data_IF_758010490843
#
_entry.id   IF_758010490843
#
_cell.length_a   1.000
_cell.length_b   1.000
_cell.length_c   1.000
_cell.angle_alpha   90.00
_cell.angle_beta   90.00
_cell.angle_gamma   90.00
#
_symmetry.space_group_name_H-M   'P 1'
#
loop_
_entity.id
_entity.type
_entity.pdbx_description
1 polymer ?
#
# COMPACT_ATOMS: atom_id res chain seq x y z
N UNK A 1 2.01 11.47 17.93
CA UNK A 1 0.44 11.93 18.05
C UNK A 1 -1.31 11.67 17.34
N UNK A 2 -2.16 10.95 17.44
CA UNK A 2 -2.82 10.62 16.68
C UNK A 2 -4.18 11.92 16.61
N UNK A 3 -4.49 12.12 15.07
CA UNK A 3 -5.46 13.58 15.01
C UNK A 3 -6.78 13.17 14.71
N UNK A 4 -7.83 13.80 15.10
CA UNK A 4 -9.27 13.71 14.72
C UNK A 4 -9.34 15.07 14.39
N UNK A 5 -10.60 15.30 13.06
CA UNK A 5 -10.83 16.55 12.51
C UNK A 5 -12.69 16.07 12.73
N UNK A 6 -13.92 16.93 12.94
CA UNK A 6 -14.77 16.92 12.39
C UNK A 6 -15.49 17.27 11.01
N UNK A 7 -15.98 16.23 10.42
CA UNK A 7 -16.28 16.50 8.62
C UNK A 7 -17.84 16.08 8.70
N UNK A 8 -18.38 17.23 8.03
CA UNK A 8 -19.89 17.13 7.30
C UNK A 8 -19.55 15.93 6.72
N UNK A 9 -20.35 14.97 6.78
CA UNK A 9 -20.67 13.93 5.96
C UNK A 9 -22.56 13.61 5.27
N UNK A 10 -22.20 12.99 4.24
CA UNK A 10 -23.90 12.16 4.06
C UNK A 10 -23.67 10.87 3.72
N UNK A 11 -24.99 10.67 4.23
CA UNK A 11 -25.08 9.25 4.51
C UNK A 11 -25.41 8.62 3.19
N UNK A 12 -24.78 7.64 2.44
CA UNK A 12 -24.63 6.74 1.78
C UNK A 12 -26.04 6.10 1.10
N UNK A 13 -26.57 5.59 2.30
CA UNK A 13 -28.02 5.06 2.34
C UNK A 13 -29.02 5.82 1.80
N UNK A 14 -29.11 7.11 3.27
CA UNK A 14 -31.06 7.54 2.81
C UNK A 14 -29.82 9.58 3.08
N UNK A 15 -28.98 10.01 2.63
CA UNK A 15 -28.63 11.05 1.91
C UNK A 15 -28.20 11.60 3.38
N UNK A 16 -28.51 11.73 4.37
CA UNK A 16 -29.01 12.49 5.91
C UNK A 16 -27.33 12.66 6.29
N UNK A 17 -27.54 14.18 6.35
CA UNK A 17 -26.09 15.28 6.44
C UNK A 17 -25.67 14.96 7.98
N UNK A 18 -25.04 14.71 8.46
CA UNK A 18 -23.89 14.38 10.15
C UNK A 18 -23.03 15.03 10.07
N UNK A 19 -22.60 15.85 11.39
CA UNK A 19 -20.83 15.96 11.59
C UNK A 19 -20.27 15.00 12.57
N UNK A 20 -19.60 14.19 12.04
CA UNK A 20 -18.63 13.13 12.68
C UNK A 20 -17.16 12.99 12.56
N UNK A 21 -16.51 12.66 14.18
CA UNK A 21 -15.24 12.69 14.16
C UNK A 21 -14.57 11.73 12.98
N UNK A 22 -13.73 12.11 12.63
CA UNK A 22 -12.61 11.06 11.29
C UNK A 22 -11.38 11.36 12.30
N UNK A 23 -10.18 10.13 12.00
CA UNK A 23 -9.23 10.51 12.03
C UNK A 23 -8.45 11.07 10.91
N UNK A 24 -7.56 11.59 11.18
CA UNK A 24 -6.70 11.99 9.78
C UNK A 24 -5.53 11.38 10.15
N UNK A 25 -5.07 11.36 11.72
CA UNK A 25 -3.75 10.40 11.55
C UNK A 25 -3.95 9.41 13.37
N UNK A 26 -2.98 8.38 12.62
CA UNK A 26 -2.93 7.90 13.87
C UNK A 26 -1.95 7.27 14.30
N UNK A 27 -1.30 6.86 15.58
CA UNK A 27 0.09 6.69 16.42
C UNK A 27 -0.13 5.13 17.05
N UNK A 28 -0.04 4.32 16.87
CA UNK A 28 -0.29 3.06 17.15
C UNK A 28 1.03 2.67 18.49
N UNK A 29 1.59 3.13 18.52
CA UNK A 29 2.88 3.57 19.66
C UNK A 29 2.08 3.73 20.89
N UNK A 30 1.57 5.09 20.61
CA UNK A 30 1.00 5.48 21.38
C UNK A 30 -0.88 4.73 22.20
N UNK A 31 -1.25 4.58 20.49
CA UNK A 31 -2.79 3.79 20.82
C UNK A 31 -2.75 2.70 20.19
N UNK A 32 -2.46 1.55 20.56
CA UNK A 32 -2.60 0.10 20.31
C UNK A 32 -3.58 -0.10 19.39
N UNK A 33 -4.80 0.37 20.28
CA UNK A 33 -6.14 -0.23 19.91
C UNK A 33 -6.71 0.78 18.39
N UNK A 34 -5.84 1.64 17.59
CA UNK A 34 -6.31 2.51 16.70
C UNK A 34 -5.81 1.75 15.23
N UNK A 35 -4.78 0.45 15.36
CA UNK A 35 -4.41 -0.25 14.65
C UNK A 35 -5.47 -1.41 14.92
N UNK A 36 -5.60 -1.96 15.76
CA UNK A 36 -6.78 -2.99 15.75
C UNK A 36 -8.07 -2.90 15.92
N UNK A 37 -8.47 -1.75 15.57
CA UNK A 37 -9.98 -0.25 14.70
C UNK A 37 -8.92 -0.89 13.55
N UNK A 38 -8.34 -0.60 12.98
CA UNK A 38 -8.15 -0.31 11.52
C UNK A 38 -8.28 -1.66 10.74
N UNK A 39 -7.32 -3.22 11.89
CA UNK A 39 -7.99 -4.53 11.20
C UNK A 39 -9.16 -4.66 11.03
N UNK A 40 -9.65 -4.47 12.32
CA UNK A 40 -11.22 -4.79 12.36
C UNK A 40 -12.40 -4.07 11.33
N UNK A 41 -11.85 -3.33 10.84
CA UNK A 41 -12.73 -2.54 10.06
C UNK A 41 -13.73 -1.26 10.69
N UNK A 42 -13.16 -1.01 11.55
CA UNK A 42 -14.13 0.18 12.83
C UNK A 42 -13.05 1.34 12.81
N UNK A 43 -12.09 1.73 12.08
CA UNK A 43 -11.50 3.09 11.74
C UNK A 43 -12.15 3.72 11.08
N UNK A 44 -12.65 5.15 11.44
CA UNK A 44 -13.58 5.71 10.65
C UNK A 44 -14.84 4.77 10.16
N UNK A 45 -15.45 4.22 11.02
CA UNK A 45 -16.84 4.02 11.02
C UNK A 45 -18.03 5.04 11.62
N UNK A 46 -18.84 4.93 11.09
CA UNK A 46 -19.76 5.92 10.98
C UNK A 46 -21.44 5.24 11.23
N UNK A 47 -22.28 5.30 11.98
CA UNK A 47 -23.39 5.12 12.10
C UNK A 47 -24.31 5.83 11.74
N UNK A 48 -25.35 6.05 10.90
CA UNK A 48 -25.99 6.92 10.64
C UNK A 48 -27.38 7.35 11.72
N UNK A 49 -27.23 8.54 12.10
CA UNK A 49 -28.47 8.64 12.88
C UNK A 49 -29.73 9.13 12.76
N UNK A 50 -30.27 8.56 11.23
CA UNK A 50 -31.19 8.52 10.79
C UNK A 50 -32.20 7.01 10.49
N UNK A 51 -30.67 6.37 9.27
CA UNK A 51 -31.39 5.37 9.20
C UNK A 51 -30.36 4.27 9.58
N UNK A 52 -29.97 4.26 10.57
CA UNK A 52 -29.17 3.03 11.20
C UNK A 52 -27.92 2.75 10.72
N UNK A 53 -27.70 2.97 9.62
CA UNK A 53 -26.66 2.56 8.14
C UNK A 53 -25.45 2.23 8.66
N UNK A 54 -24.47 1.67 8.90
CA UNK A 54 -23.39 1.90 9.16
C UNK A 54 -22.17 1.56 8.16
N UNK A 55 -21.01 2.03 7.76
CA UNK A 55 -20.43 2.60 6.28
C UNK A 55 -18.89 3.27 6.69
N UNK A 56 -18.56 2.77 6.34
CA UNK A 56 -16.78 3.75 6.40
C UNK A 56 -16.77 4.74 5.72
N UNK A 57 -15.51 5.40 6.05
CA UNK A 57 -15.25 6.71 4.95
C UNK A 57 -14.19 6.42 5.55
N UNK A 58 -13.49 6.19 3.68
CA UNK A 58 -12.08 5.87 3.48
C UNK A 58 -11.76 7.62 2.47
N UNK A 59 -10.82 8.15 3.57
CA UNK A 59 -9.89 9.61 3.65
C UNK A 59 -8.79 9.32 3.66
N UNK A 60 -7.94 9.95 3.03
CA UNK A 60 -6.45 10.06 3.81
C UNK A 60 -5.90 10.42 5.09
N UNK A 61 -5.10 9.14 5.46
CA UNK A 61 -4.81 9.27 7.33
C UNK A 61 -3.32 8.97 6.78
N UNK A 62 -2.70 9.58 7.99
CA UNK A 62 -1.50 9.23 8.19
C UNK A 62 -0.95 8.19 9.14
N UNK A 63 -0.58 6.69 8.76
CA UNK A 63 -0.69 5.68 10.09
C UNK A 63 0.79 6.18 10.36
N UNK A 64 1.14 6.22 11.37
CA UNK A 64 2.92 6.34 12.16
C UNK A 64 2.46 5.48 13.00
N UNK A 65 4.08 4.52 13.34
CA UNK A 65 4.50 3.85 14.41
C UNK A 65 5.73 4.25 14.85
N UNK A 66 5.32 5.01 15.68
CA UNK A 66 6.90 5.86 16.37
C UNK A 66 7.81 4.38 17.16
N UNK A 67 7.57 3.11 17.11
CA UNK A 67 8.42 1.99 17.57
C UNK A 67 9.30 1.83 16.70
N UNK A 68 8.68 1.78 15.50
CA UNK A 68 9.33 0.83 14.05
C UNK A 68 9.87 2.49 13.44
N UNK A 69 9.67 3.59 13.73
CA UNK A 69 9.72 5.17 13.01
C UNK A 69 9.60 4.51 11.46
N UNK A 70 8.32 4.72 11.35
CA UNK A 70 7.34 4.22 10.25
C UNK A 70 6.22 5.66 10.04
N UNK A 71 6.24 6.53 9.20
CA UNK A 71 4.90 6.97 8.52
C UNK A 71 4.55 6.02 7.22
N UNK A 72 3.29 5.64 6.94
CA UNK A 72 2.29 5.25 6.03
C UNK A 72 1.61 6.11 5.36
N UNK A 73 1.71 6.80 4.52
CA UNK A 73 0.40 7.78 4.12
C UNK A 73 -0.64 6.55 3.11
N UNK A 74 -1.51 6.99 3.56
CA UNK A 74 -2.91 6.02 2.88
C UNK A 74 -3.41 6.91 2.48
N UNK A 75 -3.70 7.15 0.89
CA UNK A 75 -4.25 8.20 -0.03
C UNK A 75 -5.47 7.05 -0.60
N UNK A 76 -6.35 6.81 -0.38
CA UNK A 76 -7.82 6.74 -1.12
C UNK A 76 -8.22 7.23 -2.61
N UNK A 77 -8.98 6.69 -3.26
CA UNK A 77 -9.68 7.56 -4.16
C UNK A 77 -10.05 8.88 -3.78
N UNK A 78 -9.48 10.15 -3.73
CA UNK A 78 -9.48 11.46 -3.41
C UNK A 78 -10.49 12.56 -4.79
N UNK A 79 -10.39 11.20 -6.29
CA UNK A 79 -10.55 12.22 -7.44
C UNK A 79 -9.01 13.10 -7.89
N UNK A 80 -8.02 12.87 -7.55
CA UNK A 80 -6.53 13.02 -7.60
C UNK A 80 -6.39 12.55 -7.90
N UNK A 81 -5.12 12.20 -9.60
CA UNK A 81 -4.36 11.07 -9.98
C UNK A 81 -3.47 10.78 -9.61
N UNK A 82 -3.61 9.29 -9.54
CA UNK A 82 -1.79 8.66 -8.29
C UNK A 82 -0.68 9.42 -9.00
N UNK A 83 -0.61 9.92 -10.17
CA UNK A 83 0.64 10.78 -10.68
C UNK A 83 0.80 11.72 -10.26
N UNK A 84 -0.15 12.82 -9.97
CA UNK A 84 -0.31 14.07 -9.49
C UNK A 84 0.16 13.41 -7.70
N UNK A 85 -0.39 12.98 -7.01
CA UNK A 85 -0.49 12.14 -5.46
C UNK A 85 1.04 12.20 -5.42
N UNK A 86 1.89 11.07 -6.42
CA UNK A 86 3.22 11.05 -6.69
C UNK A 86 3.98 12.01 -6.23
N UNK A 87 4.02 12.62 -7.83
CA UNK A 87 4.83 14.34 -7.79
C UNK A 87 5.16 14.73 -6.34
N UNK A 88 3.72 15.55 -5.69
CA UNK A 88 3.40 16.12 -4.43
C UNK A 88 4.41 15.40 -3.88
N UNK A 89 4.15 14.27 -3.43
CA UNK A 89 4.83 13.27 -2.47
C UNK A 89 6.83 13.38 -2.42
N UNK A 90 6.60 13.12 -3.54
CA UNK A 90 8.14 13.35 -3.71
C UNK A 90 8.66 14.78 -3.77
N UNK A 91 8.32 15.78 -4.42
CA UNK A 91 8.41 17.19 -3.75
C UNK A 91 8.60 17.30 -2.03
N UNK A 92 7.69 16.75 -1.28
CA UNK A 92 7.13 17.01 0.04
C UNK A 92 8.56 15.99 0.93
N UNK A 93 8.71 14.64 -0.06
CA UNK A 93 9.88 14.06 0.47
C UNK A 93 11.37 14.72 0.34
N UNK A 94 11.53 15.49 -0.60
CA UNK A 94 12.87 16.12 -0.92
C UNK A 94 13.13 17.33 -0.36
N UNK A 95 11.85 18.03 -0.04
CA UNK A 95 11.27 18.97 1.21
C UNK A 95 12.39 18.76 2.43
N UNK A 96 11.42 17.38 3.04
CA UNK A 96 11.38 17.35 4.38
C UNK A 96 13.14 16.59 4.60
N UNK A 97 13.55 16.18 3.69
CA UNK A 97 15.40 15.77 3.22
C UNK A 97 16.37 16.84 3.64
N UNK A 98 15.80 18.03 2.42
CA UNK A 98 16.43 19.28 3.04
C UNK A 98 16.65 19.96 4.56
N UNK A 99 15.14 20.24 4.94
CA UNK A 99 15.11 20.76 5.89
C UNK A 99 15.56 19.85 7.67
N UNK A 100 15.99 18.13 6.99
CA UNK A 100 16.06 17.59 8.86
C UNK A 100 17.72 17.81 8.93
N UNK A 101 18.02 17.72 10.38
CA UNK A 101 19.14 18.51 10.68
C UNK A 101 20.06 17.43 10.52
N UNK A 102 21.31 17.20 10.35
CA UNK A 102 22.41 16.83 10.03
C UNK A 102 22.65 15.23 11.03
N UNK A 103 22.49 14.42 11.04
CA UNK A 103 22.57 13.32 11.90
C UNK A 103 21.35 12.53 12.38
N UNK A 104 20.08 13.15 12.21
CA UNK A 104 18.80 12.92 12.33
C UNK A 104 18.22 11.70 11.41
N UNK A 105 18.24 10.71 11.98
CA UNK A 105 17.50 9.28 11.25
C UNK A 105 16.19 9.52 10.60
N UNK A 106 15.96 9.73 9.59
CA UNK A 106 14.84 9.85 8.75
C UNK A 106 13.66 9.00 9.41
N UNK A 107 12.42 8.83 9.44
CA UNK A 107 11.42 7.99 9.52
C UNK A 107 11.76 7.20 7.77
N UNK A 108 10.98 6.20 7.97
CA UNK A 108 10.86 5.33 6.75
C UNK A 108 9.02 5.99 6.45
N UNK A 109 9.37 6.61 4.99
CA UNK A 109 7.67 6.97 4.49
C UNK A 109 7.72 5.83 3.86
N UNK A 110 6.29 5.67 3.70
CA UNK A 110 5.78 5.09 2.96
C UNK A 110 4.49 5.34 2.00
N UNK A 111 3.87 5.05 1.00
CA UNK A 111 2.57 5.79 0.42
C UNK A 111 1.76 4.20 0.30
N UNK A 112 0.49 4.41 0.26
CA UNK A 112 -0.46 3.14 -0.04
C UNK A 112 -1.84 3.84 -0.43
N UNK A 113 -2.72 3.10 -1.76
CA UNK A 113 -3.19 3.55 -2.20
C UNK A 113 -4.58 2.99 -1.67
N UNK A 114 -4.46 2.41 -1.11
CA UNK A 114 -5.69 1.08 -0.68
C UNK A 114 -5.65 0.90 0.58
N UNK A 115 -6.57 -0.02 1.03
CA UNK A 115 -6.56 -0.48 3.21
C UNK A 115 -5.62 -1.73 2.42
N UNK A 116 -6.02 -2.18 1.48
CA UNK A 116 -5.34 -3.63 0.93
C UNK A 116 -3.78 -3.68 1.46
N UNK A 117 -3.40 -2.83 0.76
CA UNK A 117 -1.57 -2.18 0.32
C UNK A 117 -1.34 -2.21 2.07
N UNK A 118 -2.44 -0.95 2.74
CA UNK A 118 -1.96 -0.46 3.88
C UNK A 118 -1.84 -1.49 5.31
N UNK A 119 -2.76 -2.82 4.73
CA UNK A 119 -3.05 -3.69 6.01
C UNK A 119 -2.03 -4.56 5.73
N UNK A 120 -1.32 -4.92 4.65
CA UNK A 120 -0.33 -6.20 4.13
C UNK A 120 0.67 -5.19 4.19
N UNK A 121 1.01 -4.15 4.39
CA UNK A 121 2.60 -3.65 4.11
C UNK A 121 2.54 -3.50 5.79
N UNK A 122 1.43 -3.12 7.08
CA UNK A 122 1.86 -3.32 8.42
C UNK A 122 2.15 -4.41 8.50
N UNK A 123 1.49 -5.97 8.50
CA UNK A 123 1.90 -7.21 8.06
C UNK A 123 3.37 -7.57 8.40
N UNK A 124 3.46 -7.15 6.78
CA UNK A 124 4.91 -7.27 6.29
C UNK A 124 6.15 -6.51 7.32
N UNK A 125 5.75 -5.41 7.60
CA UNK A 125 7.05 -5.09 8.53
C UNK A 125 6.73 -5.73 10.42
N UNK A 126 5.80 -6.14 10.44
CA UNK A 126 5.44 -6.45 11.54
C UNK A 126 6.02 -7.77 11.51
N UNK A 127 6.23 -8.69 10.53
CA UNK A 127 7.28 -9.80 10.45
C UNK A 127 8.21 -9.56 10.09
N UNK A 128 8.98 -8.39 10.32
CA UNK A 128 10.74 -7.76 9.72
C UNK A 128 10.71 -8.55 8.77
N UNK A 129 9.56 -8.54 7.38
CA UNK A 129 10.09 -8.72 5.84
C UNK A 129 10.44 -7.54 5.53
N UNK A 130 11.01 -7.72 4.22
CA UNK A 130 11.80 -6.20 3.51
C UNK A 130 10.18 -6.37 2.19
N UNK A 131 9.86 -4.90 2.45
CA UNK A 131 8.63 -4.72 1.27
C UNK A 131 9.50 -5.07 -0.20
N UNK A 132 10.09 -4.04 -0.28
CA UNK A 132 10.94 -3.88 -1.64
C UNK A 132 11.41 -5.45 -2.27
N UNK A 133 11.80 -6.43 -1.14
CA UNK A 133 12.25 -7.78 -1.52
C UNK A 133 10.57 -8.46 -1.57
N UNK A 134 9.31 -8.12 -1.17
CA UNK A 134 8.44 -8.90 -1.41
C UNK A 134 8.16 -8.35 -2.91
N UNK A 135 7.75 -7.03 -2.82
CA UNK A 135 6.96 -6.63 -3.90
C UNK A 135 7.73 -7.30 -5.01
N UNK A 136 9.69 -7.23 -5.47
CA UNK A 136 10.43 -7.89 -6.42
C UNK A 136 10.11 -9.58 -6.02
N UNK A 137 9.60 -9.94 -5.48
CA UNK A 137 9.30 -11.47 -5.94
C UNK A 137 7.66 -11.38 -6.39
N UNK A 138 6.76 -10.70 -6.06
CA UNK A 138 5.57 -10.40 -6.85
C UNK A 138 5.69 -9.90 -8.26
N UNK A 139 6.19 -9.09 -8.57
CA UNK A 139 6.84 -8.44 -10.01
C UNK A 139 7.62 -9.59 -10.83
N UNK A 140 8.60 -10.52 -10.05
CA UNK A 140 8.99 -11.86 -10.95
C UNK A 140 8.09 -12.82 -11.46
N UNK A 141 7.09 -12.67 -10.37
CA UNK A 141 5.78 -13.96 -10.28
C UNK A 141 4.54 -13.51 -11.45
N UNK A 142 4.77 -12.31 -11.38
CA UNK A 142 3.68 -11.52 -12.81
C UNK A 142 4.84 -11.79 -13.89
N UNK A 143 6.04 -11.38 -14.52
CA UNK A 143 6.56 -11.42 -15.35
C UNK A 143 6.83 -12.95 -16.12
N UNK A 144 7.14 -13.76 -15.10
CA UNK A 144 7.12 -15.13 -15.09
C UNK A 144 5.68 -15.96 -15.83
N UNK A 145 4.81 -15.58 -15.36
CA UNK A 145 3.69 -16.14 -15.68
C UNK A 145 2.21 -14.93 -16.33
N UNK A 146 2.84 -14.05 -16.86
CA UNK A 146 1.67 -13.32 -17.73
C UNK A 146 0.43 -13.67 -18.39
N UNK A 147 0.66 -15.09 -18.90
CA UNK A 147 -0.62 -15.72 -19.32
C UNK A 147 -1.53 -16.04 -18.22
N UNK A 148 -0.99 -16.07 -17.06
CA UNK A 148 -1.84 -16.88 -16.03
C UNK A 148 -2.39 -15.86 -14.87
N UNK A 149 -0.88 -14.88 -14.61
CA UNK A 149 -1.63 -14.06 -13.90
C UNK A 149 -0.72 -12.31 -14.70
N UNK A 150 -2.09 -12.23 -15.56
CA UNK A 150 -1.70 -10.49 -15.84
C UNK A 150 -1.71 -9.91 -15.02
N UNK A 151 -1.30 -8.60 -14.57
CA UNK A 151 -1.17 -7.77 -13.60
C UNK A 151 -2.43 -6.85 -13.94
N UNK A 152 -2.86 -6.92 -14.91
CA UNK A 152 -4.25 -6.21 -15.37
C UNK A 152 -5.98 -6.89 -14.65
N UNK A 153 -5.48 -7.94 -13.95
CA UNK A 153 -6.63 -8.79 -13.86
C UNK A 153 -6.25 -9.46 -12.60
N UNK A 154 -5.07 -9.32 -12.57
CA UNK A 154 -4.77 -10.27 -11.03
C UNK A 154 -3.58 -9.41 -10.28
N UNK A 155 -3.93 -10.00 -9.01
CA UNK A 155 -2.69 -9.13 -7.72
C UNK A 155 -2.70 -9.93 -7.09
N UNK A 156 -1.62 -9.85 -6.76
CA UNK A 156 -0.91 -11.22 -5.46
C UNK A 156 -0.80 -10.22 -4.41
N UNK A 157 -1.51 -11.02 -3.30
CA UNK A 157 -1.33 -10.28 -1.63
C UNK A 157 -0.74 -12.01 -0.80
N UNK A 158 0.38 -10.85 -0.07
CA UNK A 158 1.15 -11.63 0.71
C UNK A 158 0.34 -11.64 2.02
N UNK A 159 0.21 -13.33 2.09
CA UNK A 159 -0.74 -13.52 3.65
C UNK A 159 0.33 -13.97 4.71
N UNK A 160 0.76 -13.22 5.59
CA UNK A 160 1.64 -12.90 6.07
C UNK A 160 1.32 -14.11 7.10
N UNK A 161 -0.19 -14.17 7.66
CA UNK A 161 -0.36 -15.09 8.76
C UNK A 161 -0.57 -16.46 8.82
N UNK A 162 -0.50 -16.38 7.76
CA UNK A 162 -1.33 -18.11 6.94
C UNK A 162 0.68 -18.71 6.65
N UNK A 163 1.48 -17.75 6.15
CA UNK A 163 2.72 -18.38 5.91
C UNK A 163 3.36 -19.02 7.23
N UNK A 164 4.41 -19.61 6.65
CA UNK A 164 4.92 -20.66 7.75
C UNK A 164 6.75 -20.45 7.84
N UNK A 165 7.68 -21.38 8.55
CA UNK A 165 9.38 -20.79 8.43
C UNK A 165 9.13 -21.60 7.32
N UNK A 166 8.79 -22.33 6.32
CA UNK A 166 9.32 -22.82 5.05
C UNK A 166 8.62 -22.26 3.63
N UNK A 167 7.21 -21.36 3.95
CA UNK A 167 6.31 -21.25 2.63
C UNK A 167 6.09 -19.93 3.01
N UNK A 168 6.15 -18.56 1.79
CA UNK A 168 5.46 -17.70 2.07
C UNK A 168 4.05 -18.04 1.16
N UNK A 169 2.82 -17.66 1.32
CA UNK A 169 1.71 -17.52 1.01
C UNK A 169 0.97 -16.55 -0.15
N UNK A 170 1.23 -16.22 -1.60
CA UNK A 170 0.42 -15.33 -1.90
C UNK A 170 -0.89 -15.80 -2.78
N UNK A 171 -2.03 -14.82 -1.82
CA UNK A 171 -3.48 -14.99 -2.29
C UNK A 171 -3.20 -14.48 -4.09
N UNK A 172 -4.19 -15.23 -4.97
CA UNK A 172 -4.16 -14.35 -6.28
C UNK A 172 -5.43 -13.69 -6.14
N UNK A 173 -5.75 -12.56 -6.65
CA UNK A 173 -7.38 -11.85 -6.37
C UNK A 173 -7.40 -11.30 -7.57
N UNK A 174 -8.38 -11.70 -8.02
CA UNK A 174 -8.93 -10.88 -9.33
C UNK A 174 -9.42 -9.54 -9.11
N UNK A 175 -8.87 -8.24 -9.97
CA UNK A 175 -8.86 -7.28 -9.40
C UNK A 175 -10.19 -6.70 -9.50
N UNK A 176 -10.84 -7.12 -10.44
CA UNK A 176 -12.66 -6.35 -10.87
C UNK A 176 -13.66 -7.21 -9.61
N UNK A 177 -13.19 -8.23 -9.25
CA UNK A 177 -14.22 -9.11 -8.90
C UNK A 177 -14.00 -9.22 -7.25
N UNK A 178 -12.77 -8.84 -6.97
CA UNK A 178 -12.34 -9.02 -5.32
C UNK A 178 -12.24 -10.80 -4.74
N UNK A 179 -12.61 -11.51 -5.77
CA UNK A 179 -12.59 -12.75 -5.37
C UNK A 179 -11.27 -13.61 -5.18
N UNK A 180 -10.85 -14.33 -4.27
CA UNK A 180 -9.53 -15.34 -4.33
C UNK A 180 -9.72 -16.31 -4.89
N UNK A 181 -8.89 -16.55 -6.11
CA UNK A 181 -9.19 -17.33 -7.22
C UNK A 181 -7.96 -18.89 -6.58
N UNK A 182 -6.91 -19.00 -6.35
CA UNK A 182 -5.87 -19.25 -5.93
C UNK A 182 -4.86 -19.57 -4.68
N UNK A 183 -3.90 -20.08 -4.24
CA UNK A 183 -2.57 -19.68 -3.50
C UNK A 183 -1.57 -20.30 -3.97
N UNK A 184 -0.75 -19.01 -3.97
CA UNK A 184 0.69 -19.38 -4.35
C UNK A 184 1.43 -19.43 -3.62
N UNK A 185 2.47 -20.79 -3.52
CA UNK A 185 3.29 -21.14 -2.45
C UNK A 185 4.77 -20.63 -2.95
N UNK A 186 5.43 -19.56 -1.90
CA UNK A 186 7.13 -19.37 -2.48
C UNK A 186 7.88 -19.87 -0.91
N UNK A 187 9.28 -20.65 -1.59
CA UNK A 187 10.03 -20.86 -0.66
C UNK A 187 10.56 -19.73 0.27
N UNK A 188 10.78 -20.10 1.47
CA UNK A 188 11.30 -18.62 2.58
C UNK A 188 12.35 -19.40 2.22
N UNK A 189 13.30 -20.43 1.61
CA UNK A 189 14.69 -20.28 1.22
C UNK A 189 14.99 -19.35 0.14
N UNK A 190 14.07 -19.46 -0.85
CA UNK A 190 13.60 -18.85 -2.11
C UNK A 190 13.82 -17.17 -1.64
N UNK A 191 12.81 -16.42 -0.95
CA UNK A 191 12.75 -15.27 -0.19
C UNK A 191 14.34 -14.95 0.62
N UNK A 192 15.03 -16.03 1.42
CA UNK A 192 16.35 -15.11 1.76
C UNK A 192 17.52 -15.22 1.29
N UNK A 193 17.25 -15.64 -0.26
CA UNK A 193 18.13 -15.85 -1.47
C UNK A 193 18.30 -14.12 -2.01
N UNK A 194 16.72 -14.14 -2.24
CA UNK A 194 16.45 -12.66 -2.90
C UNK A 194 16.57 -11.32 -1.38
N UNK A 195 16.96 -11.60 -0.67
CA UNK A 195 17.41 -11.08 0.91
C UNK A 195 18.76 -10.72 0.42
N UNK A 196 19.15 -11.75 0.25
CA UNK A 196 21.01 -11.87 -0.08
C UNK A 196 21.55 -10.98 -1.54
N UNK A 197 20.23 -11.03 -2.50
CA UNK A 197 20.46 -10.29 -3.62
C UNK A 197 20.26 -8.95 -3.27
N UNK A 198 19.33 -8.65 -2.54
CA UNK A 198 18.75 -7.15 -2.17
C UNK A 198 20.47 -6.35 -0.92
N UNK A 199 20.71 -7.52 -0.10
CA UNK A 199 21.83 -6.76 0.55
C UNK A 199 23.16 -6.44 -0.09
N UNK A 200 23.13 -7.63 -1.26
CA UNK A 200 24.44 -7.32 -1.90
C UNK A 200 24.69 -6.49 -3.51
N UNK A 201 23.21 -6.02 -3.75
CA UNK A 201 23.31 -4.97 -4.52
C UNK A 201 21.86 -4.37 -4.44
N UNK A 202 21.41 -2.94 -3.74
CA UNK A 202 20.31 -2.64 -3.70
C UNK A 202 19.80 -1.68 -4.61
N UNK A 203 20.48 -1.69 -5.67
CA UNK A 203 20.49 -0.35 -6.54
C UNK A 203 19.37 -1.02 -7.75
N UNK A 204 19.17 -2.17 -8.03
CA UNK A 204 18.63 -2.71 -9.02
C UNK A 204 17.14 -2.60 -8.00
N UNK A 205 16.82 -2.55 -7.00
CA UNK A 205 15.47 -3.14 -6.23
C UNK A 205 15.10 -1.66 -6.15
N UNK A 206 16.12 -0.88 -5.90
CA UNK A 206 15.89 0.68 -5.98
C UNK A 206 15.33 1.78 -7.04
N UNK A 207 16.13 0.33 -7.89
CA UNK A 207 15.79 1.97 -10.04
C UNK A 207 14.11 1.24 -10.32
N UNK A 208 13.63 -0.26 -9.60
CA UNK A 208 12.48 -0.85 -10.16
C UNK A 208 11.56 -0.58 -9.16
N UNK A 209 11.69 0.43 -7.93
CA UNK A 209 10.98 0.58 -7.06
C UNK A 209 11.11 1.89 -6.63
N UNK A 210 11.03 3.28 -7.11
CA UNK A 210 11.65 4.36 -6.65
C UNK A 210 10.70 4.93 -5.72
N UNK A 211 11.22 5.43 -4.83
CA UNK A 211 10.80 6.05 -3.78
C UNK A 211 9.73 5.47 -2.71
N UNK A 212 8.48 6.14 -2.59
CA UNK A 212 8.26 5.53 -1.12
C UNK A 212 6.50 4.67 -1.48
N UNK A 213 6.19 4.82 -2.74
CA UNK A 213 5.06 3.92 -3.56
C UNK A 213 5.67 2.96 -4.20
N UNK A 214 5.62 1.25 -3.44
CA UNK A 214 6.69 0.33 -3.80
C UNK A 214 5.39 -0.96 -3.95
N UNK A 215 5.06 -0.68 -5.32
CA UNK A 215 4.15 -1.90 -5.50
C UNK A 215 4.09 -2.56 -7.09
N UNK A 216 4.58 -3.67 -6.70
CA UNK A 216 4.86 -4.51 -8.34
C UNK A 216 3.90 -4.92 -9.58
N UNK A 217 2.29 -4.66 -9.26
CA UNK A 217 1.70 -4.64 -10.22
C UNK A 217 1.12 -2.96 -10.51
N UNK A 218 1.46 -2.17 -10.05
CA UNK A 218 1.81 -0.68 -10.13
C UNK A 218 3.10 -0.66 -11.51
N UNK A 219 3.98 -0.94 -11.44
CA UNK A 219 5.67 -1.22 -11.92
C UNK A 219 4.72 -1.69 -12.97
N UNK A 220 4.56 -2.56 -13.07
CA UNK A 220 4.23 -3.77 -14.39
C UNK A 220 3.12 -3.02 -15.59
N UNK A 221 2.39 -2.45 -15.18
CA UNK A 221 1.41 -1.62 -14.88
C UNK A 221 1.70 -0.29 -16.05
N UNK A 222 2.90 0.29 -15.65
CA UNK A 222 3.05 1.22 -16.45
C UNK A 222 4.40 1.01 -17.34
N UNK A 223 5.30 -0.17 -17.54
CA UNK A 223 5.93 -0.77 -18.18
C UNK A 223 5.25 -1.11 -19.58
N UNK A 224 4.27 -1.66 -19.00
CA UNK A 224 3.42 -2.14 -20.04
C UNK A 224 2.42 -0.77 -21.02
N UNK A 225 2.55 0.35 -20.55
CA UNK A 225 2.10 1.62 -21.40
C UNK A 225 2.81 1.88 -22.14
N UNK A 226 4.54 1.86 -21.48
CA UNK A 226 5.21 2.71 -22.19
C UNK A 226 5.22 2.20 -23.17
N UNK A 227 5.52 0.44 -23.69
CA UNK A 227 5.76 -0.29 -24.75
C UNK A 227 4.79 -0.03 -25.41
N UNK A 228 3.41 0.09 -25.13
CA UNK A 228 2.36 0.07 -26.10
C UNK A 228 2.23 1.82 -26.59
N UNK A 229 2.87 2.75 -26.33
CA UNK A 229 2.85 4.00 -26.75
C UNK A 229 4.48 4.34 -27.84
N UNK A 230 5.02 3.30 -27.42
CA UNK A 230 6.39 3.08 -28.39
C UNK A 230 5.64 2.19 -29.70
N UNK A 231 5.04 1.41 -29.33
CA UNK A 231 4.90 0.89 -30.72
C UNK A 231 3.52 1.77 -31.83
N UNK A 232 2.98 2.60 -30.89
CA UNK A 232 1.98 3.64 -31.70
C UNK A 232 3.24 4.61 -32.38
N UNK A 233 4.09 5.09 -32.04
CA UNK A 233 4.57 5.96 -32.56
C UNK A 233 5.99 5.83 -33.38
N UNK A 234 5.64 3.94 -33.41
CA UNK A 234 6.85 3.65 -34.66
C UNK A 234 5.99 3.10 -36.35
N UNK A 235 4.66 3.51 -36.13
CA UNK A 235 3.81 3.10 -37.18
C UNK A 235 3.20 4.13 -37.90
N UNK A 236 3.87 5.46 -37.39
CA UNK A 236 3.50 6.64 -37.98
C UNK A 236 4.79 7.78 -38.73
N UNK A 237 5.84 6.47 -38.95
CA UNK A 237 7.11 7.23 -39.72
C UNK A 237 7.30 6.57 -41.34
#
# INVERSE_FOLDING_TARGET
MSAQKTYPIRCPQCGHKQNVELYDSINVAQQPELKKALFENRLNRVECSDCEASFRIDKPLLYHDSDRNILIHWMPDTGVTRDEILDEFDKAMEELRNALPEGMEQPRVRLVFDRVELVELIFMMEAGMDERVVEYIKYTVHSQNMSRLPPEKKQLLLNVQDSTSDELLFAVQDVETLDLEEVLRYSREAYRNVCKMYKDGPEEFEELFPGPYINARSTLLEEGREDAESEEGDDEL
#
